data_IF_005825749248
#
_entry.id   IF_005825749248
#
_cell.length_a   1.000
_cell.length_b   1.000
_cell.length_c   1.000
_cell.angle_alpha   90.00
_cell.angle_beta   90.00
_cell.angle_gamma   90.00
#
_symmetry.space_group_name_H-M   'P 1'
#
loop_
_entity.id
_entity.type
_entity.pdbx_description
1 polymer ?
#
# COMPACT_ATOMS: atom_id res chain seq x y z
N UNK A 1 -13.68 -11.78 -22.15
CA UNK A 1 -14.24 -11.95 -20.65
C UNK A 1 -14.43 -11.44 -19.58
N UNK A 2 -15.15 -11.50 -19.05
CA UNK A 2 -15.24 -10.67 -17.62
C UNK A 2 -14.98 -11.30 -16.48
N UNK A 3 -13.99 -12.04 -16.55
CA UNK A 3 -13.80 -12.69 -15.21
C UNK A 3 -14.35 -12.31 -13.40
N UNK A 4 -13.53 -11.35 -13.43
CA UNK A 4 -13.27 -9.99 -12.38
C UNK A 4 -14.53 -9.70 -12.07
N UNK A 5 -15.42 -9.67 -12.84
CA UNK A 5 -16.85 -8.44 -13.05
C UNK A 5 -17.77 -9.51 -12.52
N UNK A 6 -17.66 -11.19 -12.94
CA UNK A 6 -18.00 -12.50 -12.58
C UNK A 6 -17.94 -12.97 -11.16
N UNK A 7 -16.59 -12.34 -10.75
CA UNK A 7 -16.51 -12.89 -9.41
C UNK A 7 -17.12 -11.68 -8.87
N UNK A 8 -16.72 -10.92 -8.56
CA UNK A 8 -17.69 -9.94 -7.84
C UNK A 8 -18.75 -9.96 -7.92
N UNK A 9 -19.89 -10.52 -8.91
CA UNK A 9 -21.44 -9.98 -8.97
C UNK A 9 -21.75 -11.48 -7.86
N UNK A 10 -21.03 -12.46 -7.87
CA UNK A 10 -20.83 -13.88 -7.47
C UNK A 10 -21.21 -13.36 -5.93
N UNK A 11 -20.15 -12.53 -5.41
CA UNK A 11 -19.86 -12.68 -3.89
C UNK A 11 -20.82 -10.99 -3.91
N UNK A 12 -20.92 -10.57 -4.15
CA UNK A 12 -22.06 -9.49 -3.92
C UNK A 12 -23.34 -9.61 -3.75
N UNK A 13 -24.00 -10.57 -4.74
CA UNK A 13 -25.12 -11.50 -4.67
C UNK A 13 -24.98 -11.92 -3.21
N UNK A 14 -23.93 -13.20 -2.94
CA UNK A 14 -24.14 -14.04 -1.80
C UNK A 14 -24.22 -12.96 -0.40
N UNK A 15 -23.74 -12.04 -0.79
CA UNK A 15 -23.81 -11.23 0.60
C UNK A 15 -25.56 -10.63 0.32
N UNK A 16 -26.10 -10.06 -0.25
CA UNK A 16 -26.91 -9.64 -0.31
C UNK A 16 -28.58 -10.72 -0.19
N UNK A 17 -28.19 -11.80 -0.75
CA UNK A 17 -29.51 -13.38 -0.24
C UNK A 17 -28.92 -13.66 1.05
N UNK A 18 -27.79 -13.18 1.82
CA UNK A 18 -27.61 -13.63 3.17
C UNK A 18 -26.87 -14.82 3.22
N UNK A 19 -26.16 -15.28 2.03
CA UNK A 19 -25.28 -16.43 2.11
C UNK A 19 -24.32 -16.63 2.67
N UNK A 20 -23.65 -15.07 2.58
CA UNK A 20 -22.42 -15.04 3.51
C UNK A 20 -22.80 -14.96 5.05
N UNK A 21 -22.57 -15.52 6.05
CA UNK A 21 -22.83 -16.04 7.52
C UNK A 21 -21.60 -15.97 7.98
N UNK A 22 -21.74 -15.58 9.62
CA UNK A 22 -20.38 -15.44 10.53
C UNK A 22 -20.48 -17.03 11.13
N UNK A 23 -19.53 -17.90 11.05
CA UNK A 23 -18.88 -18.84 11.53
C UNK A 23 -17.90 -19.18 12.94
N UNK A 24 -18.89 -18.76 13.85
CA UNK A 24 -18.20 -18.93 15.33
C UNK A 24 -17.93 -20.44 15.25
N UNK A 25 -16.22 -20.61 16.21
CA UNK A 25 -16.00 -22.26 16.36
C UNK A 25 -16.83 -22.76 17.45
N UNK A 26 -16.99 -23.88 17.27
CA UNK A 26 -17.93 -24.61 18.09
C UNK A 26 -16.92 -24.86 19.53
N UNK A 27 -15.91 -24.29 19.28
CA UNK A 27 -15.13 -24.61 20.65
C UNK A 27 -13.93 -24.29 20.73
N UNK A 28 -13.42 -23.89 22.43
CA UNK A 28 -12.40 -22.70 22.02
C UNK A 28 -11.55 -23.61 22.30
N UNK A 29 -10.11 -23.09 22.19
CA UNK A 29 -8.60 -23.61 22.27
C UNK A 29 -8.14 -22.75 23.33
N UNK A 30 -8.24 -22.06 24.25
CA UNK A 30 -8.03 -21.18 25.14
C UNK A 30 -6.50 -20.68 25.02
N UNK A 31 -6.29 -20.59 23.75
CA UNK A 31 -4.81 -20.54 23.03
C UNK A 31 -5.01 -18.59 22.32
N UNK A 32 -4.57 -17.57 22.42
CA UNK A 32 -4.79 -16.19 22.30
C UNK A 32 -3.36 -15.46 21.42
N UNK A 33 -4.16 -15.10 20.21
CA UNK A 33 -3.42 -15.00 18.96
C UNK A 33 -3.34 -13.54 18.97
N UNK A 34 -2.15 -12.64 18.78
CA UNK A 34 -2.05 -11.39 18.83
C UNK A 34 -1.63 -11.28 16.85
N UNK A 35 -2.67 -10.61 16.12
CA UNK A 35 -2.46 -9.97 14.94
C UNK A 35 -2.18 -8.80 14.46
N UNK A 36 -0.88 -8.28 13.78
CA UNK A 36 -0.15 -7.20 14.11
C UNK A 36 -0.43 -6.63 12.57
N UNK A 37 -1.20 -5.64 12.20
CA UNK A 37 -1.55 -5.52 10.98
C UNK A 37 -2.94 -6.09 10.56
N UNK A 38 -4.16 -4.90 10.19
CA UNK A 38 -5.26 -5.20 9.92
C UNK A 38 -5.92 -5.18 8.26
N UNK A 39 -4.46 -5.23 7.42
CA UNK A 39 -4.53 -5.11 6.05
C UNK A 39 -5.08 -6.92 5.15
N UNK A 40 -4.97 -7.15 3.82
CA UNK A 40 -5.80 -8.32 3.56
C UNK A 40 -4.88 -9.77 4.56
N UNK A 41 -3.67 -9.95 4.77
CA UNK A 41 -3.19 -11.01 5.22
C UNK A 41 -3.70 -10.74 6.84
N UNK A 42 -3.43 -9.98 7.45
CA UNK A 42 -4.05 -9.91 8.99
C UNK A 42 -5.22 -10.22 9.12
N UNK A 43 -6.40 -9.88 8.03
CA UNK A 43 -7.66 -10.29 8.37
C UNK A 43 -7.91 -11.56 7.85
N UNK A 44 -7.37 -12.27 6.59
CA UNK A 44 -7.43 -13.80 6.43
C UNK A 44 -6.99 -14.73 7.27
N UNK A 45 -6.04 -14.51 8.10
CA UNK A 45 -5.06 -15.08 9.21
C UNK A 45 -6.43 -15.02 10.43
N UNK A 46 -6.45 -13.83 10.80
CA UNK A 46 -7.45 -13.47 11.88
C UNK A 46 -8.71 -14.69 11.70
N UNK A 47 -9.40 -14.24 10.63
CA UNK A 47 -10.92 -14.98 10.48
C UNK A 47 -10.49 -16.81 10.75
N UNK A 48 -9.20 -17.42 9.88
CA UNK A 48 -8.92 -18.81 9.82
C UNK A 48 -8.55 -19.24 11.30
N UNK A 49 -7.95 -17.75 12.16
CA UNK A 49 -7.63 -18.69 13.78
C UNK A 49 -8.74 -18.65 14.59
N UNK A 50 -9.99 -17.45 14.51
CA UNK A 50 -11.14 -17.65 15.03
C UNK A 50 -11.86 -18.71 14.62
N UNK A 51 -11.77 -19.09 13.66
CA UNK A 51 -12.55 -19.92 13.55
C UNK A 51 -12.11 -21.57 13.87
N UNK A 52 -10.72 -21.41 13.73
CA UNK A 52 -9.84 -22.18 14.44
C UNK A 52 -10.33 -23.00 15.88
N UNK A 53 -11.05 -21.75 16.56
CA UNK A 53 -11.29 -21.76 18.24
C UNK A 53 -10.33 -20.76 18.88
N UNK A 54 -9.27 -20.17 18.65
CA UNK A 54 -8.24 -19.23 19.06
C UNK A 54 -9.01 -17.96 19.64
N UNK A 55 -8.98 -17.38 20.36
CA UNK A 55 -8.85 -16.15 20.58
C UNK A 55 -7.96 -15.42 20.19
N UNK A 56 -8.21 -14.53 19.06
CA UNK A 56 -7.70 -13.41 18.48
C UNK A 56 -8.14 -11.70 18.66
N UNK A 57 -7.28 -11.05 18.60
CA UNK A 57 -7.13 -9.65 18.71
C UNK A 57 -6.27 -9.41 17.72
N UNK A 58 -6.77 -8.41 17.06
CA UNK A 58 -5.73 -7.59 15.43
C UNK A 58 -5.63 -5.92 16.30
N UNK A 59 -4.14 -6.08 15.99
CA UNK A 59 -3.80 -4.55 16.47
C UNK A 59 -3.45 -3.69 15.10
N UNK A 60 -4.36 -2.49 15.09
CA UNK A 60 -4.20 -1.83 13.94
C UNK A 60 -3.48 -0.14 14.10
N UNK A 61 -2.33 0.06 13.38
CA UNK A 61 -1.85 1.85 13.80
C UNK A 61 -2.42 2.73 13.71
N UNK A 62 -3.37 2.75 12.62
CA UNK A 62 -4.61 3.24 12.05
C UNK A 62 -6.34 3.59 13.05
N UNK A 63 -6.68 4.21 12.45
CA UNK A 63 -8.01 4.38 13.64
C UNK A 63 -9.18 3.46 12.52
N UNK A 64 -8.95 3.19 11.77
CA UNK A 64 -9.90 2.19 10.85
C UNK A 64 -8.96 0.63 10.49
N UNK A 65 -9.66 -0.33 10.79
CA UNK A 65 -9.25 -1.58 9.58
C UNK A 65 -9.41 -0.90 8.29
N UNK A 66 -8.27 -2.27 7.97
CA UNK A 66 -8.19 -2.27 6.10
C UNK A 66 -7.02 -2.18 5.37
N UNK A 67 -5.87 -1.76 6.59
CA UNK A 67 -4.68 -1.14 5.89
C UNK A 67 -4.61 -0.26 4.38
N UNK A 68 -4.00 -1.03 3.51
CA UNK A 68 -3.85 -0.40 1.97
C UNK A 68 -5.20 -0.18 1.33
N UNK A 69 -6.09 -0.82 1.75
CA UNK A 69 -7.66 -0.89 0.94
C UNK A 69 -8.08 0.07 1.51
N UNK A 70 -8.10 0.72 2.69
CA UNK A 70 -8.70 1.60 3.26
C UNK A 70 -7.98 3.00 3.28
N UNK A 71 -6.47 2.82 2.61
CA UNK A 71 -6.10 4.40 3.06
C UNK A 71 -5.41 4.03 1.61
N UNK A 72 -4.87 3.16 0.95
CA UNK A 72 -4.22 3.71 -0.01
C UNK A 72 -5.10 3.60 -1.42
N UNK A 73 -5.92 2.72 -1.44
CA UNK A 73 -6.98 2.73 -2.78
C UNK A 73 -8.03 3.37 -2.31
N UNK A 74 -8.22 4.63 -3.21
CA UNK A 74 -9.47 5.63 -3.32
C UNK A 74 -11.02 4.81 -3.42
N UNK A 75 -12.00 5.82 -3.19
CA UNK A 75 -13.07 5.67 -2.54
C UNK A 75 -13.74 5.05 -4.06
N UNK A 76 -13.27 5.97 -5.24
CA UNK A 76 -13.60 5.63 -6.47
C UNK A 76 -12.98 4.60 -7.49
N UNK A 77 -12.12 3.79 -6.60
CA UNK A 77 -11.51 2.42 -6.95
C UNK A 77 -12.39 1.53 -6.41
N UNK A 78 -12.59 1.29 -4.81
CA UNK A 78 -12.99 0.60 -3.93
C UNK A 78 -13.93 1.32 -2.62
N UNK A 79 -14.99 0.57 -2.66
CA UNK A 79 -16.06 1.37 -1.57
C UNK A 79 -15.44 0.97 -0.04
N UNK A 80 -15.58 1.62 0.74
CA UNK A 80 -14.58 1.21 1.73
C UNK A 80 -16.02 0.18 2.65
N UNK A 81 -16.99 0.49 2.21
CA UNK A 81 -18.29 -0.29 3.22
C UNK A 81 -18.05 -1.77 2.61
N UNK A 82 -17.56 -2.61 1.67
CA UNK A 82 -17.22 -3.80 1.43
C UNK A 82 -16.36 -4.34 2.98
N UNK A 83 -14.73 -3.48 3.22
CA UNK A 83 -14.10 -3.42 4.41
C UNK A 83 -14.69 -3.28 5.38
N UNK A 84 -16.00 -2.62 5.67
CA UNK A 84 -16.75 -2.68 6.76
C UNK A 84 -17.64 -3.68 6.98
N UNK A 85 -18.12 -4.35 6.08
CA UNK A 85 -18.63 -5.54 5.68
C UNK A 85 -18.27 -6.55 6.59
N UNK A 86 -16.91 -6.84 5.93
CA UNK A 86 -16.11 -8.32 6.19
C UNK A 86 -15.74 -8.00 7.50
N UNK A 87 -15.07 -6.74 8.37
CA UNK A 87 -14.94 -6.67 9.45
C UNK A 87 -15.96 -6.71 10.53
N UNK A 88 -17.28 -6.37 10.07
CA UNK A 88 -18.12 -6.92 11.27
C UNK A 88 -18.74 -8.40 11.36
N UNK A 89 -18.45 -9.08 9.83
CA UNK A 89 -17.83 -10.56 9.73
C UNK A 89 -17.30 -11.43 10.37
N UNK A 90 -16.39 -10.35 10.96
CA UNK A 90 -14.87 -11.54 11.66
C UNK A 90 -15.59 -11.18 13.22
N UNK A 91 -15.67 -9.91 13.29
CA UNK A 91 -16.01 -9.53 14.92
C UNK A 91 -17.14 -10.47 15.45
N UNK A 92 -18.45 -10.74 14.18
CA UNK A 92 -19.49 -11.64 15.01
C UNK A 92 -18.61 -13.22 14.67
N UNK A 93 -17.84 -13.46 14.43
CA UNK A 93 -16.58 -14.79 14.39
C UNK A 93 -16.27 -14.53 15.68
N UNK A 94 -15.96 -13.94 16.60
CA UNK A 94 -14.86 -13.29 17.45
C UNK A 94 -13.61 -13.05 17.76
N UNK A 95 -13.78 -12.36 16.24
CA UNK A 95 -12.30 -11.29 16.38
C UNK A 95 -12.59 -10.10 17.29
N UNK A 96 -11.51 -9.45 17.95
CA UNK A 96 -11.11 -8.39 18.27
C UNK A 96 -10.59 -7.34 17.76
N UNK A 97 -10.74 -6.46 17.18
CA UNK A 97 -10.18 -5.49 16.96
C UNK A 97 -9.96 -3.90 17.82
N UNK A 98 -8.36 -3.71 17.97
CA UNK A 98 -8.09 -2.51 18.62
C UNK A 98 -7.15 -1.77 17.77
N UNK A 99 -7.68 -0.94 16.84
CA UNK A 99 -7.21 -0.02 16.24
C UNK A 99 -7.00 1.44 17.23
N UNK A 100 -6.08 2.30 16.11
CA UNK A 100 -5.31 3.02 16.78
C UNK A 100 -4.01 3.07 18.33
N UNK A 101 -3.27 1.48 17.63
CA UNK A 101 -2.34 0.90 18.42
C UNK A 101 -1.18 0.07 17.42
N UNK A 102 -0.36 0.84 17.78
CA UNK A 102 1.11 0.98 17.46
C UNK A 102 1.82 -0.47 18.03
N UNK A 103 2.47 -1.33 17.18
CA UNK A 103 3.06 -2.38 17.87
C UNK A 103 4.80 -1.84 17.94
N UNK A 104 5.63 -1.63 18.47
CA UNK A 104 7.01 -1.25 18.62
C UNK A 104 7.12 -0.16 18.35
N UNK A 105 7.80 0.63 17.62
CA UNK A 105 8.13 2.30 17.12
C UNK A 105 8.02 2.44 15.90
N UNK A 106 7.94 3.44 15.47
CA UNK A 106 8.06 4.66 13.98
C UNK A 106 9.44 5.34 14.19
N UNK A 107 10.25 5.45 13.35
CA UNK A 107 11.43 6.63 13.38
C UNK A 107 10.83 7.71 13.71
N UNK A 108 11.24 8.55 14.00
CA UNK A 108 10.77 10.24 13.94
C UNK A 108 10.51 10.72 12.73
N UNK A 109 11.21 10.64 11.71
CA UNK A 109 11.40 11.37 10.22
C UNK A 109 10.29 10.60 9.48
N UNK A 110 9.59 9.42 9.54
CA UNK A 110 8.84 8.27 9.14
C UNK A 110 7.93 9.20 8.02
N UNK A 111 7.62 8.89 7.20
CA UNK A 111 6.28 8.85 6.06
C UNK A 111 5.47 8.17 5.70
N UNK A 112 5.32 7.33 6.85
CA UNK A 112 4.10 5.95 6.69
C UNK A 112 2.92 6.73 7.88
N UNK A 113 2.02 6.71 6.89
CA UNK A 113 0.78 7.16 7.80
C UNK A 113 0.38 6.44 9.07
N UNK A 114 0.61 6.70 10.20
CA UNK A 114 0.08 6.91 11.50
C UNK A 114 -0.76 7.88 12.31
N UNK A 115 -1.96 6.86 12.74
CA UNK A 115 -2.58 7.52 13.93
C UNK A 115 -3.12 6.88 14.89
N UNK A 116 -1.67 6.33 15.14
CA UNK A 116 -1.71 5.52 16.68
C UNK A 116 -2.20 6.43 17.67
N UNK A 117 -3.06 6.16 18.48
CA UNK A 117 -3.27 7.07 19.83
C UNK A 117 -2.48 5.78 21.02
N UNK A 118 -1.96 4.84 20.97
CA UNK A 118 -1.43 4.39 21.83
C UNK A 118 -0.69 3.58 20.77
N UNK A 119 0.52 3.09 21.83
CA UNK A 119 1.64 2.16 21.48
C UNK A 119 2.08 1.61 22.82
N UNK A 120 2.24 0.06 22.37
CA UNK A 120 2.82 -1.50 22.96
C UNK A 120 4.24 -1.72 22.37
N UNK A 121 5.10 -2.12 23.33
CA UNK A 121 5.98 -2.83 23.42
C UNK A 121 5.68 -4.42 22.67
N UNK A 122 6.68 -4.69 21.90
CA UNK A 122 6.50 -6.20 21.34
C UNK A 122 6.52 -7.07 22.34
N UNK A 123 7.04 -6.79 23.80
CA UNK A 123 7.51 -7.76 25.07
C UNK A 123 5.79 -8.01 25.26
N UNK A 124 5.38 -6.97 25.81
CA UNK A 124 3.98 -7.07 26.41
C UNK A 124 2.89 -7.96 25.05
N UNK A 125 3.29 -8.05 24.00
CA UNK A 125 2.31 -8.82 22.81
C UNK A 125 2.97 -10.23 23.14
N UNK A 126 4.31 -10.53 23.89
CA UNK A 126 4.51 -11.92 23.78
C UNK A 126 4.96 -12.29 25.65
N UNK A 127 3.97 -11.32 26.20
CA UNK A 127 3.62 -11.77 27.15
C UNK A 127 2.49 -12.29 27.57
N UNK A 128 1.74 -11.47 26.71
CA UNK A 128 -0.07 -11.88 26.95
C UNK A 128 -0.66 -12.55 25.95
N UNK A 129 0.01 -12.98 24.71
CA UNK A 129 -0.24 -13.98 23.93
C UNK A 129 0.27 -15.01 24.09
N UNK A 130 -0.32 -16.35 23.45
CA UNK A 130 0.33 -17.98 22.75
C UNK A 130 1.31 -17.25 21.82
N UNK A 131 0.54 -16.44 20.74
CA UNK A 131 1.60 -16.23 19.70
C UNK A 131 1.00 -14.64 18.58
N UNK A 132 2.02 -14.33 18.44
CA UNK A 132 2.08 -13.22 17.12
C UNK A 132 2.52 -13.19 16.01
N UNK A 133 0.86 -12.86 15.19
CA UNK A 133 1.73 -12.54 13.64
C UNK A 133 2.18 -11.41 13.18
N UNK A 134 2.93 -11.18 12.81
CA UNK A 134 3.51 -10.01 12.20
C UNK A 134 2.49 -9.88 10.61
N UNK A 135 1.76 -9.34 10.22
CA UNK A 135 1.25 -9.02 9.09
C UNK A 135 1.24 -7.58 8.62
N UNK A 136 1.96 -6.17 9.11
CA UNK A 136 1.57 -5.40 8.85
C UNK A 136 2.05 -4.43 7.37
N UNK A 137 2.53 -5.46 6.54
CA UNK A 137 2.64 -4.55 5.34
C UNK A 137 3.89 -4.31 4.72
N UNK A 138 3.96 -3.72 3.22
CA UNK A 138 5.21 -3.75 3.34
C UNK A 138 5.15 -1.95 2.57
N UNK A 139 5.08 -1.21 4.05
CA UNK A 139 4.91 0.45 3.59
C UNK A 139 6.10 1.59 3.65
N UNK A 140 7.08 0.89 3.51
CA UNK A 140 8.69 1.80 3.41
C UNK A 140 8.93 2.73 2.17
N UNK A 141 8.29 3.09 1.66
CA UNK A 141 8.29 4.18 0.33
C UNK A 141 9.78 4.21 -0.28
N UNK A 142 9.66 3.86 -1.79
CA UNK A 142 10.98 3.93 -2.68
C UNK A 142 10.98 5.75 -2.50
N UNK A 143 11.95 6.43 -2.43
CA UNK A 143 12.03 7.37 -2.18
C UNK A 143 13.48 7.81 -4.05
N UNK A 144 13.31 9.25 -4.21
CA UNK A 144 14.05 9.76 -5.60
C UNK A 144 14.82 10.74 -5.31
N UNK A 145 15.97 10.50 -4.69
CA UNK A 145 16.94 11.07 -4.19
C UNK A 145 18.03 12.26 -5.19
N UNK A 146 16.80 12.75 -5.96
CA UNK A 146 17.53 13.66 -6.66
C UNK A 146 17.22 15.00 -5.97
N UNK A 147 18.40 16.22 -6.89
CA UNK A 147 18.87 17.57 -6.18
C UNK A 147 17.05 18.33 -5.60
N UNK A 148 17.29 18.69 -5.08
CA UNK A 148 15.99 19.59 -4.31
C UNK A 148 14.49 18.70 -3.99
N UNK A 149 14.68 17.68 -3.65
CA UNK A 149 14.05 16.67 -2.80
C UNK A 149 13.54 17.30 -1.78
N UNK A 150 14.08 18.06 -1.09
CA UNK A 150 13.60 18.57 0.11
C UNK A 150 12.45 19.71 0.33
N UNK A 151 12.11 20.20 -1.11
CA UNK A 151 11.42 21.07 -1.33
C UNK A 151 9.72 20.52 -0.96
N UNK A 152 9.14 21.68 -0.30
CA UNK A 152 7.89 21.74 0.14
C UNK A 152 7.22 21.14 -1.36
N UNK A 153 6.03 20.77 -1.56
CA UNK A 153 5.32 19.94 -2.29
C UNK A 153 5.39 18.99 -3.10
N UNK A 154 6.72 18.10 -2.63
CA UNK A 154 7.19 17.01 -2.95
C UNK A 154 6.57 15.86 -2.08
N UNK A 155 5.75 14.97 -1.98
CA UNK A 155 5.06 13.93 -1.18
C UNK A 155 5.29 12.50 -1.88
N UNK A 156 5.14 11.91 -0.65
CA UNK A 156 5.32 9.72 -1.00
C UNK A 156 3.52 10.06 -1.68
N UNK A 157 3.06 9.05 -2.29
CA UNK A 157 1.64 8.89 -2.57
C UNK A 157 0.74 8.57 -1.36
N UNK A 158 1.76 7.72 -0.23
CA UNK A 158 1.09 7.48 0.57
C UNK A 158 0.44 8.33 1.42
N UNK A 159 1.28 9.75 1.59
CA UNK A 159 0.86 10.93 2.39
C UNK A 159 -0.16 11.75 2.00
N UNK A 160 -0.33 11.79 0.30
CA UNK A 160 -1.38 12.01 -0.45
C UNK A 160 -2.72 11.54 -0.01
N UNK A 161 -3.20 10.41 -0.63
CA UNK A 161 -4.19 9.33 -0.54
C UNK A 161 -4.70 9.09 0.76
N UNK A 162 -4.22 8.83 1.70
CA UNK A 162 -4.70 8.37 2.85
C UNK A 162 -5.81 9.71 3.30
N UNK A 163 -5.15 11.01 3.15
CA UNK A 163 -5.81 12.21 3.58
C UNK A 163 -7.27 12.31 2.56
N UNK A 164 -7.11 11.88 1.82
CA UNK A 164 -8.43 12.15 0.68
C UNK A 164 -9.23 10.70 0.77
N UNK A 165 -8.91 9.96 0.89
CA UNK A 165 -9.68 8.83 1.96
C UNK A 165 -10.54 9.04 3.18
N UNK A 166 -9.25 9.33 4.53
CA UNK A 166 -9.93 10.05 5.56
C UNK A 166 -10.96 11.15 5.39
N UNK A 167 -10.86 12.24 4.44
CA UNK A 167 -12.10 13.36 4.36
C UNK A 167 -13.02 12.58 3.55
N UNK A 168 -13.16 11.94 2.84
CA UNK A 168 -14.33 10.70 2.48
C UNK A 168 -15.02 10.07 3.14
N UNK A 169 -14.39 9.49 4.21
CA UNK A 169 -14.74 9.20 5.50
C UNK A 169 -15.94 9.82 6.85
N UNK A 170 -15.89 11.37 6.32
CA UNK A 170 -16.07 12.32 6.97
C UNK A 170 -15.02 13.13 7.87
N UNK A 171 -14.01 12.36 8.08
CA UNK A 171 -12.88 13.30 8.89
C UNK A 171 -12.39 14.55 8.10
N UNK A 172 -12.48 15.53 9.32
CA UNK A 172 -11.54 16.69 9.57
C UNK A 172 -10.34 16.86 9.44
N UNK A 173 -9.35 17.04 8.21
CA UNK A 173 -7.92 17.17 8.30
C UNK A 173 -7.51 18.58 8.21
N UNK A 174 -6.62 19.61 8.96
CA UNK A 174 -6.01 20.05 8.66
C UNK A 174 -5.06 20.36 8.04
N UNK A 175 -4.28 21.22 6.89
CA UNK A 175 -3.47 20.97 6.08
C UNK A 175 -3.61 19.66 5.48
N UNK A 176 -4.70 19.31 4.37
CA UNK A 176 -4.17 18.43 3.43
C UNK A 176 -3.73 19.00 2.34
N UNK A 177 -3.17 17.97 2.00
CA UNK A 177 -2.51 18.06 0.28
C UNK A 177 -3.41 18.14 -0.56
N UNK A 178 -3.38 19.02 -1.19
CA UNK A 178 -4.61 19.16 -2.12
C UNK A 178 -4.00 19.67 -3.94
N UNK A 179 -4.39 19.40 -4.73
CA UNK A 179 -4.13 19.57 -6.08
C UNK A 179 -4.73 20.75 -6.69
N UNK A 180 -5.96 21.33 -6.44
CA UNK A 180 -6.39 22.09 -6.74
C UNK A 180 -5.50 23.16 -7.49
N UNK A 181 -5.91 23.51 -8.83
CA UNK A 181 -5.39 24.50 -9.22
C UNK A 181 -4.09 24.53 -9.79
N UNK A 182 -3.54 22.88 -9.26
CA UNK A 182 -1.69 22.49 -9.32
C UNK A 182 -1.74 22.06 -10.84
N UNK A 183 -0.47 22.31 -11.17
CA UNK A 183 0.53 21.52 -11.82
C UNK A 183 0.68 20.23 -11.20
N UNK A 184 0.18 18.76 -11.20
CA UNK A 184 0.94 17.83 -10.73
C UNK A 184 1.72 17.10 -11.52
N UNK A 185 2.91 16.19 -11.00
CA UNK A 185 3.66 15.08 -11.28
C UNK A 185 3.29 13.94 -10.79
N UNK A 186 3.10 13.15 -11.55
CA UNK A 186 3.41 12.15 -10.78
C UNK A 186 4.16 10.91 -11.06
N UNK A 187 5.18 10.35 -10.35
CA UNK A 187 6.13 9.46 -10.78
C UNK A 187 5.99 7.75 -10.23
N UNK A 188 5.73 7.09 -11.16
CA UNK A 188 5.56 5.65 -11.26
C UNK A 188 4.15 5.74 -12.30
N UNK A 189 4.08 4.45 -12.93
CA UNK A 189 3.48 4.05 -14.10
C UNK A 189 2.32 2.77 -13.30
N UNK A 190 2.67 2.77 -12.13
CA UNK A 190 1.89 1.25 -11.48
C UNK A 190 -0.21 1.88 -10.66
N UNK A 191 -0.13 1.10 -10.21
CA UNK A 191 -1.62 1.33 -10.00
C UNK A 191 -2.03 2.25 -8.63
N UNK A 192 -0.74 2.28 -7.92
CA UNK A 192 -0.27 3.41 -7.01
C UNK A 192 -0.64 4.98 -7.64
N UNK A 193 0.54 5.09 -9.06
CA UNK A 193 0.21 6.18 -10.04
C UNK A 193 -1.08 6.52 -10.33
N UNK A 194 -2.22 5.83 -10.46
CA UNK A 194 -3.04 5.80 -11.36
C UNK A 194 -4.21 6.31 -10.20
N UNK A 195 -3.92 5.99 -9.26
CA UNK A 195 -4.87 6.19 -7.66
C UNK A 195 -4.41 8.01 -7.51
N UNK A 196 -3.12 8.36 -7.72
CA UNK A 196 -2.84 9.75 -7.26
C UNK A 196 -3.64 10.43 -8.45
N UNK A 197 -3.09 9.95 -10.08
CA UNK A 197 -3.91 10.77 -11.06
C UNK A 197 -5.28 11.08 -10.16
N UNK A 198 -5.90 10.14 -10.26
CA UNK A 198 -7.44 9.80 -10.30
C UNK A 198 -7.84 10.92 -9.21
N UNK A 199 -7.24 11.11 -8.11
CA UNK A 199 -7.52 11.78 -7.23
C UNK A 199 -7.24 13.03 -7.20
N UNK A 200 -6.14 13.53 -7.97
CA UNK A 200 -5.61 15.02 -8.35
C UNK A 200 -6.46 15.41 -9.17
N UNK A 201 -7.33 14.58 -10.40
CA UNK A 201 -8.19 14.95 -11.67
C UNK A 201 -9.68 15.33 -10.34
N UNK A 202 -10.07 14.61 -9.60
CA UNK A 202 -11.13 14.85 -8.10
C UNK A 202 -10.86 16.12 -7.39
N UNK A 203 -9.64 16.49 -7.26
CA UNK A 203 -9.03 17.86 -6.29
C UNK A 203 -9.73 19.05 -6.92
N UNK A 204 -9.79 18.80 -8.37
CA UNK A 204 -9.33 19.90 -9.41
C UNK A 204 -8.48 20.82 -10.05
N UNK A 205 -6.89 19.33 -10.07
CA UNK A 205 -5.59 20.03 -10.80
C UNK A 205 -6.00 20.72 -12.10
N UNK A 206 -5.03 21.54 -11.91
CA UNK A 206 -4.93 22.60 -13.36
C UNK A 206 -4.29 21.20 -14.59
N UNK A 207 -3.42 20.43 -14.22
CA UNK A 207 -3.08 19.38 -15.66
C UNK A 207 -2.16 18.27 -14.22
N UNK A 208 -2.60 17.07 -14.84
CA UNK A 208 -1.91 15.70 -14.35
C UNK A 208 -1.11 15.52 -15.25
N UNK A 209 0.09 14.85 -15.02
CA UNK A 209 1.27 14.43 -16.27
C UNK A 209 1.85 13.27 -15.05
N UNK A 210 1.51 12.16 -15.40
CA UNK A 210 2.39 11.10 -14.81
C UNK A 210 3.39 9.92 -15.81
N UNK A 211 4.46 9.68 -14.80
CA UNK A 211 6.15 9.67 -15.78
C UNK A 211 6.53 8.12 -15.43
N UNK A 212 6.58 7.39 -16.34
CA UNK A 212 6.86 6.28 -16.42
C UNK A 212 8.48 6.12 -16.75
N UNK A 213 9.67 5.75 -15.86
CA UNK A 213 10.77 5.27 -16.12
C UNK A 213 11.26 4.27 -17.72
N UNK A 214 10.15 3.12 -17.45
CA UNK A 214 10.35 1.92 -18.68
C UNK A 214 9.98 2.58 -19.69
N UNK A 215 9.88 2.15 -20.96
CA UNK A 215 9.79 2.34 -22.04
C UNK A 215 7.88 2.02 -22.13
N UNK A 216 7.17 2.85 -22.95
CA UNK A 216 5.65 2.03 -23.51
C UNK A 216 5.52 0.63 -23.53
N UNK A 217 4.77 -0.11 -22.87
CA UNK A 217 4.72 -1.49 -23.59
C UNK A 217 4.05 -1.13 -24.44
N UNK A 218 4.16 -2.81 -25.04
CA UNK A 218 3.12 -2.69 -26.45
C UNK A 218 1.73 -2.78 -26.10
N UNK A 219 0.93 -2.44 -27.18
CA UNK A 219 -0.88 -2.39 -26.87
C UNK A 219 -1.41 -3.67 -26.88
N UNK A 220 -0.59 -4.83 -27.24
CA UNK A 220 -0.99 -6.28 -27.68
C UNK A 220 -0.33 -6.52 -27.02
N UNK A 221 -0.81 -7.80 -26.07
CA UNK A 221 0.37 -8.52 -25.33
C UNK A 221 1.00 -9.95 -26.73
N UNK A 222 2.11 -10.03 -26.66
CA UNK A 222 2.92 -11.18 -26.97
C UNK A 222 2.81 -12.59 -26.02
N UNK A 223 2.32 -13.43 -26.37
CA UNK A 223 1.56 -14.51 -25.72
C UNK A 223 3.26 -15.78 -25.37
N UNK A 224 4.00 -15.54 -26.17
CA UNK A 224 4.93 -16.26 -26.74
C UNK A 224 6.02 -15.48 -25.84
N UNK A 225 6.15 -14.24 -25.63
CA UNK A 225 6.83 -14.02 -24.70
C UNK A 225 6.56 -13.95 -22.82
N UNK A 226 5.28 -14.31 -22.68
CA UNK A 226 4.56 -14.28 -21.49
C UNK A 226 3.97 -15.49 -20.81
N UNK A 227 3.09 -15.51 -21.51
CA UNK A 227 2.65 -17.14 -21.35
C UNK A 227 3.67 -18.53 -20.25
N UNK A 228 3.02 -18.64 -19.46
CA UNK A 228 1.85 -18.37 -18.33
C UNK A 228 1.67 -17.17 -17.67
N UNK A 229 2.59 -16.48 -17.63
CA UNK A 229 2.55 -15.18 -16.49
C UNK A 229 1.79 -14.21 -17.21
N UNK A 230 2.01 -12.91 -16.27
CA UNK A 230 0.95 -12.04 -16.69
C UNK A 230 1.74 -10.63 -17.84
N UNK A 231 0.28 -10.93 -18.92
CA UNK A 231 0.42 -10.15 -19.91
C UNK A 231 1.34 -9.07 -20.09
N UNK A 232 2.39 -8.96 -20.46
CA UNK A 232 3.41 -7.27 -20.63
C UNK A 232 2.13 -6.43 -21.85
N UNK A 233 1.77 -5.88 -21.89
CA UNK A 233 0.68 -4.79 -22.67
C UNK A 233 0.50 -3.73 -21.56
N UNK A 234 0.45 -2.37 -22.22
CA UNK A 234 -0.45 -0.72 -22.06
C UNK A 234 -1.46 -1.35 -21.42
N UNK A 235 -1.49 -0.58 -20.38
CA UNK A 235 -2.83 -0.47 -19.35
C UNK A 235 -3.41 0.77 -19.77
N UNK A 236 -4.64 0.98 -19.17
CA UNK A 236 -5.09 2.27 -19.14
C UNK A 236 -6.15 1.80 -17.98
N UNK A 237 -6.04 2.83 -17.17
CA UNK A 237 -7.35 3.28 -16.07
C UNK A 237 -8.48 3.59 -15.81
N UNK A 238 -9.50 3.54 -15.47
CA UNK A 238 -9.99 4.73 -15.75
C UNK A 238 -9.83 5.96 -14.64
N UNK A 239 -9.02 6.11 -14.43
CA UNK A 239 -8.21 7.67 -13.67
C UNK A 239 -7.64 8.11 -14.86
N UNK A 240 -6.86 8.15 -15.79
CA UNK A 240 -5.98 7.97 -17.14
C UNK A 240 -7.47 8.77 -18.20
N UNK A 241 -8.20 7.89 -18.33
CA UNK A 241 -9.01 8.19 -18.88
C UNK A 241 -10.38 9.78 -18.16
N UNK A 242 -10.19 10.00 -17.38
CA UNK A 242 -10.64 10.84 -16.46
C UNK A 242 -9.70 12.43 -16.92
N UNK A 243 -8.72 12.15 -17.45
CA UNK A 243 -7.39 13.31 -18.51
C UNK A 243 -5.93 12.82 -17.28
N UNK A 244 -5.10 12.46 -18.44
CA UNK A 244 -3.71 12.48 -17.92
C UNK A 244 -2.79 12.37 -19.15
N UNK A 245 -1.86 12.82 -18.83
CA UNK A 245 -0.83 13.22 -20.36
C UNK A 245 0.16 12.00 -19.50
N UNK A 246 0.65 11.15 -20.12
CA UNK A 246 1.24 9.59 -19.83
C UNK A 246 2.66 9.82 -20.72
N UNK A 247 3.73 10.22 -19.82
CA UNK A 247 5.23 10.08 -20.11
C UNK A 247 6.10 9.13 -19.64
N UNK A 248 6.25 8.08 -21.17
CA UNK A 248 7.08 7.06 -20.90
C UNK A 248 8.88 7.10 -20.85
N UNK A 249 9.94 6.23 -20.68
CA UNK A 249 11.00 6.09 -21.09
C UNK A 249 11.66 8.33 -20.70
N UNK A 250 11.04 8.40 -19.31
CA UNK A 250 11.56 9.43 -18.77
C UNK A 250 12.07 9.29 -17.30
N UNK A 251 13.58 10.33 -16.78
CA UNK A 251 14.02 10.07 -15.79
C UNK A 251 14.10 11.35 -15.25
N UNK A 252 13.95 11.34 -13.78
CA UNK A 252 14.17 12.68 -13.04
C UNK A 252 15.24 13.23 -12.73
N UNK A 253 15.91 14.37 -13.19
CA UNK A 253 17.41 14.54 -12.94
C UNK A 253 17.40 15.64 -11.67
N UNK A 254 16.28 16.31 -11.52
CA UNK A 254 16.65 17.72 -10.80
C UNK A 254 14.95 18.48 -10.01
N UNK A 255 14.67 18.79 -9.28
CA UNK A 255 13.26 19.50 -8.75
C UNK A 255 13.86 20.70 -8.56
N UNK A 256 13.08 21.90 -8.96
CA UNK A 256 13.46 23.11 -8.83
C UNK A 256 12.64 23.88 -8.45
N UNK A 257 12.80 24.31 -7.18
CA UNK A 257 11.78 25.41 -6.55
C UNK A 257 12.43 27.05 -6.29
N UNK A 258 11.26 27.57 -5.55
CA UNK A 258 11.73 29.00 -5.34
C UNK A 258 11.06 29.00 -3.69
N UNK A 259 11.76 29.99 -3.32
CA UNK A 259 11.32 29.89 -1.19
C UNK A 259 10.57 28.75 -0.91
N UNK A 260 11.75 27.66 -0.73
CA UNK A 260 11.61 26.41 -0.80
C UNK A 260 10.55 25.39 -0.95
N UNK A 261 9.67 25.84 -2.20
CA UNK A 261 8.33 25.31 -2.91
C UNK A 261 8.89 24.56 -4.16
N UNK A 262 8.69 23.61 -4.53
CA UNK A 262 8.68 23.35 -5.99
C UNK A 262 7.80 23.96 -6.85
N UNK A 263 8.61 24.28 -8.15
CA UNK A 263 7.66 24.88 -8.90
C UNK A 263 7.83 24.23 -10.56
N UNK A 264 8.90 23.42 -10.21
CA UNK A 264 9.49 23.02 -11.49
C UNK A 264 10.25 21.30 -11.45
N UNK A 265 10.26 20.65 -12.62
CA UNK A 265 10.83 19.40 -12.77
C UNK A 265 11.46 19.50 -13.70
N UNK A 266 13.04 18.99 -13.48
CA UNK A 266 13.95 18.53 -14.61
C UNK A 266 13.99 17.67 -15.15
N UNK A 267 13.49 16.87 -16.22
CA UNK A 267 13.48 15.41 -16.72
C UNK A 267 14.98 15.28 -17.90
N UNK A 268 14.89 14.00 -18.39
CA UNK A 268 15.41 13.73 -19.49
C UNK A 268 15.14 12.47 -20.03
N UNK A 269 14.96 11.92 -21.44
CA UNK A 269 14.44 10.96 -22.25
C UNK A 269 15.94 9.87 -21.82
N UNK A 270 14.86 8.57 -21.16
CA UNK A 270 15.93 7.35 -21.58
C UNK A 270 15.86 5.86 -22.50
N UNK A 271 17.03 5.64 -22.30
CA UNK A 271 16.96 4.24 -23.08
C UNK A 271 17.54 3.02 -22.43
N UNK A 272 17.16 1.65 -22.49
CA UNK A 272 17.60 0.52 -22.07
C UNK A 272 18.97 -0.24 -23.27
N UNK A 273 20.25 0.24 -23.12
CA UNK A 273 21.18 -0.49 -24.06
C UNK A 273 21.55 -1.66 -22.81
N UNK A 274 21.53 -2.88 -23.49
CA UNK A 274 22.04 -3.93 -22.87
C UNK A 274 21.73 -3.69 -20.98
N UNK A 275 20.81 -3.87 -20.82
CA UNK A 275 19.97 -4.01 -19.70
C UNK A 275 20.03 -2.71 -18.79
N UNK A 276 21.22 -1.31 -19.34
CA UNK A 276 21.03 -0.71 -18.23
C UNK A 276 20.60 1.19 -18.84
N UNK A 277 20.06 1.59 -17.69
CA UNK A 277 19.96 3.02 -18.19
C UNK A 277 20.69 3.92 -19.27
N UNK A 278 20.05 4.17 -19.98
CA UNK A 278 21.45 5.79 -20.15
C UNK A 278 20.37 6.75 -21.07
N UNK A 279 20.98 7.87 -20.25
CA UNK A 279 20.57 9.07 -21.38
C UNK A 279 20.34 9.36 -22.22
N UNK A 280 19.30 10.02 -22.72
CA UNK A 280 19.80 10.47 -24.42
C UNK A 280 20.12 11.96 -24.49
N UNK A 281 21.27 12.15 -25.00
CA UNK A 281 21.53 13.61 -25.01
C UNK A 281 20.44 14.38 -25.64
N UNK A 282 20.66 15.49 -25.08
CA UNK A 282 19.68 16.91 -25.30
C UNK A 282 18.30 16.75 -25.44
N UNK A 283 17.96 15.97 -24.62
CA UNK A 283 16.47 15.43 -24.36
C UNK A 283 16.44 15.65 -22.77
N UNK A 284 16.98 17.18 -22.75
CA UNK A 284 16.26 17.63 -21.32
C UNK A 284 15.28 18.80 -21.27
N UNK A 285 14.59 18.29 -20.80
CA UNK A 285 12.86 19.26 -20.31
C UNK A 285 12.86 19.90 -19.08
N UNK A 286 12.12 21.10 -18.75
CA UNK A 286 11.90 21.70 -17.63
C UNK A 286 10.40 21.17 -17.95
N UNK A 287 9.46 20.97 -17.03
CA UNK A 287 8.05 20.82 -16.86
C UNK A 287 7.65 21.94 -15.72
N UNK A 288 6.74 22.72 -15.63
CA UNK A 288 5.93 23.31 -14.53
C UNK A 288 5.54 22.21 -13.31
N UNK A 289 5.42 22.16 -12.07
CA UNK A 289 5.20 21.19 -11.42
C UNK A 289 4.96 22.02 -9.61
N UNK A 290 3.69 21.82 -9.42
CA UNK A 290 3.62 23.02 -8.20
C UNK A 290 3.03 21.96 -7.07
N UNK A 291 2.93 20.19 -7.51
CA UNK A 291 2.98 19.45 -6.43
C UNK A 291 3.69 17.92 -7.39
N UNK A 292 4.29 17.77 -6.56
CA UNK A 292 4.61 15.80 -7.07
C UNK A 292 4.92 14.52 -6.14
N UNK A 293 4.26 13.99 -6.59
CA UNK A 293 3.55 12.48 -6.15
C UNK A 293 4.70 11.66 -6.49
N UNK A 294 5.25 10.99 -5.39
CA UNK A 294 6.05 9.74 -6.14
C UNK A 294 5.56 8.60 -5.02
N UNK A 295 5.19 7.67 -6.03
CA UNK A 295 4.40 6.69 -6.53
C UNK A 295 5.06 5.58 -7.13
N UNK A 296 6.30 5.05 -6.33
CA UNK A 296 7.35 4.33 -7.03
C UNK A 296 7.14 3.19 -6.02
N UNK A 297 6.46 2.41 -5.53
CA UNK A 297 5.50 1.50 -4.50
C UNK A 297 7.02 1.52 -3.47
N UNK A 298 7.18 0.56 -3.28
CA UNK A 298 7.65 0.38 -1.58
C UNK A 298 9.16 -0.41 -1.51
N UNK A 299 9.60 -0.57 -0.65
CA UNK A 299 11.23 -1.21 -0.60
C UNK A 299 10.55 -2.66 0.23
N UNK A 300 9.97 -2.25 1.34
CA UNK A 300 10.14 -3.37 2.47
C UNK A 300 8.74 -2.65 3.59
N UNK A 301 8.69 -3.88 4.63
CA UNK A 301 8.21 -3.50 5.34
C UNK A 301 8.98 -2.50 6.45
N UNK A 302 8.22 -1.96 7.24
CA UNK A 302 8.81 -1.03 8.04
C UNK A 302 10.11 -1.89 9.31
N UNK A 303 10.90 -1.70 9.09
CA UNK A 303 12.23 -2.24 10.12
C UNK A 303 11.53 -2.41 11.09
N UNK A 304 11.34 -1.25 12.16
CA UNK A 304 11.10 -0.96 13.10
C UNK A 304 10.07 -1.64 14.38
N UNK A 305 9.03 -2.13 13.27
CA UNK A 305 8.22 -3.34 13.70
C UNK A 305 8.81 -4.55 14.08
N UNK A 306 9.97 -5.01 13.01
CA UNK A 306 10.53 -6.42 12.70
C UNK A 306 11.24 -6.42 14.45
N UNK A 307 12.16 -5.41 14.02
CA UNK A 307 12.89 -4.96 15.20
C UNK A 307 13.22 -4.95 16.60
N UNK A 308 11.28 -4.58 16.88
CA UNK A 308 10.83 -4.98 18.36
C UNK A 308 10.61 -5.99 18.21
N UNK A 309 10.55 -6.79 17.94
CA UNK A 309 10.58 -8.55 18.05
C UNK A 309 12.09 -9.05 18.24
N UNK A 310 12.51 -8.02 18.09
CA UNK A 310 14.05 -9.00 17.57
C UNK A 310 14.21 -10.51 16.18
N UNK A 311 12.80 -10.26 15.39
CA UNK A 311 13.33 -10.86 14.32
C UNK A 311 13.95 -10.76 13.05
N UNK A 312 14.35 -11.81 12.47
CA UNK A 312 15.75 -11.75 11.62
C UNK A 312 15.08 -11.10 10.02
N UNK A 313 15.64 -10.90 9.56
CA UNK A 313 15.29 -10.17 8.45
C UNK A 313 15.69 -10.84 7.15
N UNK A 314 15.37 -10.62 5.83
CA UNK A 314 16.00 -11.25 5.09
C UNK A 314 16.48 -10.11 4.01
N UNK A 315 17.87 -10.40 2.85
CA UNK A 315 18.64 -9.56 1.92
C UNK A 315 17.84 -7.99 1.93
N UNK A 316 16.40 -8.33 1.88
CA UNK A 316 15.34 -7.43 1.25
C UNK A 316 14.73 -6.13 2.08
N UNK A 317 14.97 -6.67 3.45
CA UNK A 317 14.39 -6.36 4.61
C UNK A 317 13.24 -6.78 5.30
N UNK A 318 12.36 -7.41 4.48
CA UNK A 318 11.44 -8.55 4.75
C UNK A 318 11.70 -9.12 6.40
N UNK A 319 10.47 -9.34 7.32
CA UNK A 319 10.76 -10.37 7.86
C UNK A 319 11.16 -11.88 7.65
N UNK A 320 11.88 -12.57 7.77
CA UNK A 320 12.24 -14.12 7.21
C UNK A 320 11.51 -15.06 7.79
N UNK A 321 11.05 -15.39 7.13
CA UNK A 321 9.78 -17.07 7.79
C UNK A 321 9.78 -17.70 6.09
N UNK A 322 9.76 -19.14 6.45
CA UNK A 322 9.35 -20.16 5.40
C UNK A 322 8.17 -20.51 5.30
N UNK A 323 8.11 -21.02 4.55
CA UNK A 323 6.16 -21.02 3.67
C UNK A 323 6.47 -22.54 3.27
N UNK A 324 7.43 -23.43 3.99
CA UNK A 324 7.33 -24.32 3.93
C UNK A 324 6.33 -25.73 5.01
N UNK A 325 5.82 -26.40 4.86
CA UNK A 325 5.12 -27.42 5.47
C UNK A 325 6.32 -27.29 7.13
N UNK A 326 7.27 -27.77 6.86
CA UNK A 326 8.13 -27.36 8.21
C UNK A 326 8.46 -26.30 9.21
N UNK A 327 8.76 -24.82 7.85
CA UNK A 327 8.44 -24.00 8.33
C UNK A 327 7.59 -22.72 8.93
N UNK A 328 5.97 -23.30 8.22
CA UNK A 328 4.66 -22.75 9.16
C UNK A 328 4.73 -21.35 9.05
N UNK A 329 5.52 -20.43 7.96
CA UNK A 329 5.49 -19.23 8.14
C UNK A 329 5.94 -18.31 9.87
N UNK A 330 6.74 -19.04 10.11
CA UNK A 330 7.46 -18.92 11.83
C UNK A 330 9.10 -17.55 11.26
N UNK A 331 9.21 -16.95 12.01
CA UNK A 331 10.22 -16.27 12.54
C UNK A 331 11.85 -16.76 13.00
N UNK A 332 12.93 -16.36 13.08
CA UNK A 332 13.95 -16.72 13.97
C UNK A 332 13.29 -16.77 15.69
N UNK A 333 12.34 -15.67 15.81
CA UNK A 333 11.74 -15.81 17.24
C UNK A 333 10.41 -16.81 17.44
N UNK A 334 10.65 -17.12 18.84
CA UNK A 334 9.55 -18.25 19.28
C UNK A 334 8.41 -17.57 19.37
N UNK A 335 7.35 -18.23 19.05
CA UNK A 335 5.93 -17.39 18.85
C UNK A 335 5.61 -16.38 17.99
N UNK A 336 6.57 -16.44 17.29
CA UNK A 336 6.24 -14.94 16.30
C UNK A 336 6.70 -15.67 14.69
N UNK A 337 5.54 -15.48 14.12
CA UNK A 337 4.81 -15.59 12.97
C UNK A 337 5.10 -14.34 12.33
N UNK A 338 5.13 -14.70 10.63
CA UNK A 338 4.90 -13.59 9.64
C UNK A 338 4.74 -13.83 8.15
N UNK A 339 3.57 -13.01 7.36
CA UNK A 339 2.74 -13.49 6.51
C UNK A 339 2.69 -12.03 5.74
N UNK A 340 2.00 -12.48 4.70
CA UNK A 340 1.85 -10.73 3.75
C UNK A 340 3.19 -10.84 2.99
N UNK A 341 2.73 -9.27 2.73
CA UNK A 341 3.72 -8.29 2.38
C UNK A 341 4.96 -8.15 3.65
N UNK A 342 4.69 -8.25 4.62
CA UNK A 342 5.70 -8.42 5.72
C UNK A 342 6.93 -9.26 5.53
N UNK A 343 6.58 -10.43 4.89
CA UNK A 343 7.57 -11.49 4.89
C UNK A 343 7.85 -11.61 3.12
N UNK A 344 7.39 -10.94 2.59
CA UNK A 344 7.60 -11.41 1.35
C UNK A 344 8.04 -10.24 0.58
N UNK A 345 7.90 -8.81 1.14
CA UNK A 345 7.96 -8.03 0.30
C UNK A 345 6.47 -7.79 -0.41
N UNK A 346 6.34 -6.05 -1.06
CA UNK A 346 5.43 -5.93 -2.10
C UNK A 346 5.71 -6.69 -3.28
N UNK A 347 4.72 -7.26 -3.53
CA UNK A 347 4.10 -7.91 -4.73
C UNK A 347 2.75 -7.77 -6.28
N UNK A 348 3.25 -7.71 -6.44
CA UNK A 348 2.37 -7.28 -7.84
C UNK A 348 1.59 -8.82 -8.35
#
# INVERSE_FOLDING_TARGET
VGIKSIEHAIIDRAWAEGWVVAQPPKSKTGKKVAVVGSGPAGLAAAQQLARAGHDVTVFEKNDRVGGLLRYGIPDFKMEKSLIDRRAGQLEAEGVVFRTGVLIGALPKDSKVANWSKETLGAEQLLKDFDAVLLAGGAEQPRDLPAPGRDLDGIHFAMEFLPQQNKVNAGDKLKGQIMATGKHVIVIGGGDTGSDCVGTSNRHGAASVTQFELLPIPPEHENKALTWPYWPYKLRTSSSHDEGCEREFAISTKEFIGEKGKVTAIKTVRVEFKDGKMVEVPGSEQVLKADLVLLAMGFISPVAAVIDAFGADKDARGNAKAGTDIAGGYRSSVDKVFAAGDMRRGQSL
#
